data_IF_431406254215
#
_entry.id   IF_431406254215
#
_cell.length_a   1.000
_cell.length_b   1.000
_cell.length_c   1.000
_cell.angle_alpha   90.00
_cell.angle_beta   90.00
_cell.angle_gamma   90.00
#
_symmetry.space_group_name_H-M   'P 1'
#
loop_
_entity.id
_entity.type
_entity.pdbx_description
1 polymer ?
#
# COMPACT_ATOMS: atom_id res chain seq x y z
N UNK A 1 -39.38 24.15 14.79
CA UNK A 1 -38.79 22.93 15.30
C UNK A 1 -38.24 22.39 13.98
N UNK A 2 -36.85 22.21 14.02
CA UNK A 2 -35.48 22.32 15.07
C UNK A 2 -34.43 23.41 13.97
N UNK A 3 -34.19 23.83 15.12
CA UNK A 3 -32.53 24.16 14.36
C UNK A 3 -31.71 23.01 14.81
N UNK A 4 -31.35 22.75 14.03
CA UNK A 4 -30.58 21.26 14.14
C UNK A 4 -29.24 21.21 13.11
N UNK A 5 -28.33 22.45 12.40
CA UNK A 5 -27.55 22.32 11.76
C UNK A 5 -26.84 23.76 12.44
N UNK A 6 -26.02 23.14 13.62
CA UNK A 6 -24.68 23.73 13.84
C UNK A 6 -23.73 22.70 12.69
N UNK A 7 -23.63 23.33 11.57
CA UNK A 7 -22.34 23.03 10.71
C UNK A 7 -21.65 23.23 11.75
N UNK A 8 -20.33 22.40 12.23
CA UNK A 8 -19.38 22.49 12.91
C UNK A 8 -18.62 23.85 11.69
N UNK A 9 -18.31 24.98 12.38
CA UNK A 9 -17.66 26.16 11.98
C UNK A 9 -16.62 26.18 11.44
N UNK A 10 -15.82 25.07 11.20
CA UNK A 10 -14.76 24.37 11.17
C UNK A 10 -14.56 23.41 10.04
N UNK A 11 -15.75 23.13 9.14
CA UNK A 11 -16.20 22.32 8.12
C UNK A 11 -16.29 22.76 7.10
N UNK A 12 -15.70 22.91 5.99
CA UNK A 12 -16.14 23.35 4.40
C UNK A 12 -17.73 22.87 4.38
N UNK A 13 -18.26 23.61 3.41
CA UNK A 13 -19.56 22.80 2.53
C UNK A 13 -19.28 21.97 1.57
N UNK A 14 -19.93 21.13 1.34
CA UNK A 14 -19.29 19.73 0.60
C UNK A 14 -20.15 20.24 -1.03
N UNK A 15 -20.42 20.84 -1.08
CA UNK A 15 -20.97 21.67 -2.28
C UNK A 15 -20.12 22.86 -3.16
N UNK A 16 -19.68 22.88 -2.49
CA UNK A 16 -18.57 24.64 -2.06
C UNK A 16 -17.52 23.69 -2.98
N UNK A 17 -17.00 23.48 -1.79
CA UNK A 17 -15.53 22.54 -2.09
C UNK A 17 -15.52 21.08 -1.08
N UNK A 18 -15.54 20.33 -2.09
CA UNK A 18 -15.29 18.87 -2.44
C UNK A 18 -14.37 18.18 -1.41
N UNK A 19 -13.35 18.52 -1.99
CA UNK A 19 -11.71 18.42 -1.44
C UNK A 19 -11.61 19.19 -0.47
N UNK A 20 -12.30 20.43 -0.30
CA UNK A 20 -11.50 20.79 1.48
C UNK A 20 -12.34 19.85 2.87
N UNK A 21 -13.68 19.84 2.41
CA UNK A 21 -14.90 18.88 2.94
C UNK A 21 -14.08 18.01 3.28
N UNK A 22 -13.78 17.18 2.68
CA UNK A 22 -13.02 15.82 2.60
C UNK A 22 -12.25 16.00 3.66
N UNK A 23 -10.99 16.26 3.01
CA UNK A 23 -9.74 16.94 4.25
C UNK A 23 -10.54 17.60 6.21
N UNK A 24 -11.00 18.05 5.76
CA UNK A 24 -11.73 18.69 7.34
C UNK A 24 -12.61 17.83 7.79
N UNK A 25 -13.23 16.79 7.36
CA UNK A 25 -13.60 15.55 7.74
C UNK A 25 -12.97 14.89 8.25
N UNK A 26 -12.23 14.45 7.79
CA UNK A 26 -10.97 13.62 8.29
C UNK A 26 -9.94 13.91 9.00
N UNK A 27 -9.37 15.04 9.71
CA UNK A 27 -8.98 15.84 10.32
C UNK A 27 -9.89 16.35 11.50
N UNK A 28 -10.99 16.13 11.18
CA UNK A 28 -11.99 16.82 12.45
C UNK A 28 -12.82 15.47 13.43
N UNK A 29 -12.49 14.48 12.29
CA UNK A 29 -12.69 13.30 13.09
C UNK A 29 -12.07 12.40 13.43
N UNK A 30 -10.79 13.38 13.88
CA UNK A 30 -9.51 12.35 14.19
C UNK A 30 -8.94 11.12 13.25
N UNK A 31 -9.54 11.13 12.17
CA UNK A 31 -9.58 9.65 11.57
C UNK A 31 -7.90 9.91 10.86
N UNK A 32 -6.92 10.79 10.65
CA UNK A 32 -5.46 10.78 10.74
C UNK A 32 -4.60 11.98 10.72
N UNK A 33 -3.71 12.63 11.30
CA UNK A 33 -2.97 13.61 11.15
C UNK A 33 -1.47 13.86 9.82
N UNK A 34 -1.40 14.82 9.99
CA UNK A 34 -0.46 15.59 8.62
C UNK A 34 0.83 14.59 9.84
N UNK A 35 2.04 14.20 8.81
CA UNK A 35 3.13 14.01 9.29
C UNK A 35 3.91 15.40 8.74
N UNK A 36 5.46 15.03 9.38
CA UNK A 36 6.55 16.40 9.35
C UNK A 36 6.77 16.10 7.38
N UNK A 37 6.13 15.06 7.02
CA UNK A 37 6.73 14.34 5.76
C UNK A 37 5.51 14.93 4.56
N UNK A 38 5.61 15.75 3.67
CA UNK A 38 4.42 15.86 2.62
C UNK A 38 4.15 14.86 2.13
N UNK A 39 2.70 14.58 2.23
CA UNK A 39 2.10 13.65 1.50
C UNK A 39 2.11 11.99 2.50
N UNK A 40 2.62 12.01 3.30
CA UNK A 40 2.76 11.11 4.34
C UNK A 40 1.82 11.26 5.42
N UNK A 41 0.68 10.50 6.35
CA UNK A 41 -0.03 11.02 7.12
C UNK A 41 -0.05 9.99 7.99
N UNK A 42 -0.61 10.28 9.41
CA UNK A 42 -0.44 9.32 10.75
C UNK A 42 -1.86 8.57 10.91
N UNK A 43 -2.20 7.70 10.78
CA UNK A 43 -3.36 6.93 11.04
C UNK A 43 -4.13 7.21 12.78
N UNK A 44 -4.64 7.88 13.17
CA UNK A 44 -4.57 8.53 14.43
C UNK A 44 -5.89 6.88 15.14
N UNK A 45 -6.33 6.42 16.43
CA UNK A 45 -6.96 5.48 16.55
C UNK A 45 -7.94 5.21 16.37
N UNK A 46 -8.70 6.15 15.68
CA UNK A 46 -10.17 6.17 14.96
C UNK A 46 -9.83 5.56 13.36
N UNK A 47 -9.07 5.94 12.63
CA UNK A 47 -8.66 5.79 11.17
C UNK A 47 -8.04 4.08 11.26
N UNK A 48 -7.81 4.36 12.38
CA UNK A 48 -6.81 2.76 12.15
C UNK A 48 -7.42 1.78 12.82
N UNK A 49 -8.57 1.82 13.31
CA UNK A 49 -9.60 1.16 13.81
C UNK A 49 -10.54 0.79 12.84
N UNK A 50 -11.01 1.83 11.38
CA UNK A 50 -11.42 1.37 10.40
C UNK A 50 -10.58 0.08 9.15
N UNK A 51 -9.29 0.47 9.47
CA UNK A 51 -8.41 -0.35 8.60
C UNK A 51 -8.23 -2.09 9.15
N UNK A 52 -8.11 -1.80 10.95
CA UNK A 52 -7.99 -2.94 11.64
C UNK A 52 -9.19 -4.00 10.87
N UNK A 53 -10.47 -3.25 11.13
CA UNK A 53 -11.96 -4.16 10.57
C UNK A 53 -12.24 -4.10 9.34
N UNK A 54 -11.05 -3.76 8.42
CA UNK A 54 -11.19 -4.19 7.29
C UNK A 54 -10.33 -5.40 6.78
N UNK A 55 -9.00 -5.40 7.49
CA UNK A 55 -7.95 -6.15 7.49
C UNK A 55 -8.55 -7.49 7.94
N UNK A 56 -9.20 -7.60 8.93
CA UNK A 56 -9.86 -8.45 9.60
C UNK A 56 -11.22 -9.04 8.93
N UNK A 57 -12.07 -8.75 8.19
CA UNK A 57 -12.94 -9.03 7.33
C UNK A 57 -12.24 -9.81 6.24
N UNK A 58 -11.56 -8.70 5.63
CA UNK A 58 -10.70 -9.69 4.46
C UNK A 58 -9.64 -10.81 4.17
N UNK A 59 -9.25 -10.56 5.00
CA UNK A 59 -8.30 -11.61 5.30
C UNK A 59 -8.64 -13.11 6.18
N UNK A 60 -9.84 -12.91 6.68
CA UNK A 60 -10.95 -14.31 6.98
C UNK A 60 -11.60 -14.83 5.90
N UNK A 61 -11.97 -13.75 4.94
CA UNK A 61 -12.52 -14.21 3.46
C UNK A 61 -11.69 -14.50 2.39
N UNK A 62 -10.06 -14.45 2.65
CA UNK A 62 -9.04 -14.99 1.66
C UNK A 62 -8.42 -16.24 2.21
N UNK A 63 -8.25 -16.36 3.78
CA UNK A 63 -7.75 -17.18 4.38
C UNK A 63 -9.17 -18.64 4.03
N UNK A 64 -10.58 -18.24 3.85
CA UNK A 64 -11.76 -19.19 3.35
C UNK A 64 -11.59 -19.68 1.95
N UNK A 65 -10.64 -19.10 1.27
CA UNK A 65 -10.43 -19.22 -0.15
C UNK A 65 -9.11 -20.07 -0.27
N UNK A 66 -8.61 -20.31 0.34
CA UNK A 66 -7.40 -20.93 0.82
C UNK A 66 -5.70 -20.14 0.42
N UNK A 67 -5.93 -18.85 0.86
CA UNK A 67 -4.65 -17.78 0.78
C UNK A 67 -4.13 -17.82 2.07
N UNK A 68 -2.39 -18.17 1.90
CA UNK A 68 -1.63 -17.66 3.46
C UNK A 68 -1.07 -16.19 3.06
N UNK A 69 -1.14 -16.04 4.13
CA UNK A 69 -0.34 -14.50 4.29
C UNK A 69 1.07 -14.90 4.67
N UNK A 70 1.68 -14.35 3.84
CA UNK A 70 3.31 -13.91 3.77
C UNK A 70 3.80 -12.62 4.23
N UNK A 71 4.91 -12.32 4.72
CA UNK A 71 5.22 -10.88 4.44
C UNK A 71 6.84 -10.95 3.92
N UNK A 72 7.21 -10.21 2.85
CA UNK A 72 8.31 -10.11 1.66
C UNK A 72 8.75 -8.18 2.35
N UNK A 73 10.64 -8.54 2.44
CA UNK A 73 10.80 -7.45 2.43
C UNK A 73 10.71 -6.14 2.19
N UNK A 74 10.63 -5.29 2.78
CA UNK A 74 10.54 -3.25 1.98
C UNK A 74 11.53 -2.98 0.70
N UNK A 75 12.37 -3.82 1.21
CA UNK A 75 13.67 -3.05 -0.11
C UNK A 75 13.59 -4.23 -1.07
N UNK A 76 13.89 -3.53 -2.50
CA UNK A 76 13.78 -4.50 -3.61
C UNK A 76 15.11 -3.71 -4.23
N UNK A 77 16.00 -4.73 -4.65
CA UNK A 77 17.55 -4.51 -4.95
C UNK A 77 16.94 -3.89 -6.58
N UNK A 78 18.19 -2.22 -7.22
CA UNK A 78 17.56 -2.48 -8.32
C UNK A 78 17.93 -3.44 -9.63
N UNK A 79 19.06 -3.48 -9.36
CA UNK A 79 19.27 -5.32 -10.73
C UNK A 79 17.78 -6.40 -10.47
N UNK A 80 17.35 -6.73 -9.56
CA UNK A 80 15.99 -7.38 -9.39
C UNK A 80 14.85 -6.41 -10.20
N UNK A 81 14.39 -4.93 -9.84
CA UNK A 81 13.49 -4.39 -10.23
C UNK A 81 14.00 -3.95 -12.01
N UNK A 82 14.91 -4.43 -12.06
CA UNK A 82 15.17 -4.09 -13.59
C UNK A 82 15.02 -5.06 -14.60
N UNK A 83 14.70 -6.22 -13.89
CA UNK A 83 14.08 -7.67 -14.71
C UNK A 83 13.15 -7.30 -15.50
N UNK A 84 11.82 -6.28 -14.95
CA UNK A 84 10.68 -6.45 -15.21
C UNK A 84 10.45 -4.95 -16.05
N UNK A 85 11.48 -4.47 -16.84
CA UNK A 85 12.09 -3.63 -18.25
C UNK A 85 10.15 -2.54 -18.20
N UNK A 86 9.41 -3.13 -18.29
CA UNK A 86 8.00 -2.76 -18.48
C UNK A 86 7.17 -2.27 -17.43
N UNK A 87 6.91 -3.11 -16.59
CA UNK A 87 6.85 -2.52 -14.82
C UNK A 87 7.72 -1.33 -14.80
N UNK A 88 9.12 -1.60 -14.55
CA UNK A 88 10.06 -0.64 -14.54
C UNK A 88 9.38 1.14 -14.95
N UNK A 89 9.20 0.95 -16.19
CA UNK A 89 9.18 2.25 -16.82
C UNK A 89 7.86 2.95 -16.32
N UNK A 90 6.90 2.31 -15.55
CA UNK A 90 5.25 2.61 -15.19
C UNK A 90 5.77 3.54 -13.57
N UNK A 91 6.57 2.46 -12.82
CA UNK A 91 7.22 3.22 -11.34
C UNK A 91 8.32 3.95 -11.43
N UNK A 92 9.20 3.97 -12.63
CA UNK A 92 10.90 4.27 -11.74
C UNK A 92 10.41 6.03 -11.89
N UNK A 93 8.97 6.56 -11.89
CA UNK A 93 9.21 8.37 -11.38
C UNK A 93 8.63 8.03 -10.36
N UNK A 94 7.94 7.05 -9.38
CA UNK A 94 7.31 7.10 -8.05
C UNK A 94 8.09 6.10 -7.15
N UNK A 95 9.81 5.65 -7.67
CA UNK A 95 10.36 5.18 -6.95
C UNK A 95 10.86 5.97 -5.43
N UNK A 96 10.91 5.47 -4.65
CA UNK A 96 11.81 6.09 -3.42
C UNK A 96 13.63 5.13 -3.56
N UNK A 97 14.55 5.83 -3.20
CA UNK A 97 15.68 5.07 -3.15
C UNK A 97 16.64 5.33 -2.23
N UNK A 98 16.82 4.06 -1.51
CA UNK A 98 18.00 3.86 -0.27
C UNK A 98 18.99 3.44 -0.87
N UNK A 99 20.20 4.69 -0.77
CA UNK A 99 21.40 4.57 -1.53
C UNK A 99 22.85 4.50 -0.56
N UNK A 100 21.80 4.87 1.25
CA UNK A 100 22.96 4.83 2.19
C UNK A 100 22.28 3.65 3.18
N UNK A 101 23.74 2.82 3.79
CA UNK A 101 23.26 2.17 4.57
C UNK A 101 23.76 2.60 6.02
N UNK A 102 23.55 3.26 6.96
CA UNK A 102 24.07 3.59 8.18
C UNK A 102 24.76 4.87 7.37
N UNK A 103 25.98 5.09 7.70
CA UNK A 103 27.23 6.19 7.03
C UNK A 103 27.69 6.13 5.64
N UNK A 104 27.47 4.91 5.29
CA UNK A 104 27.97 4.27 4.34
C UNK A 104 27.35 3.86 2.84
N UNK A 105 27.61 4.21 1.46
CA UNK A 105 27.35 3.63 0.45
C UNK A 105 26.67 2.84 0.00
N UNK A 106 25.84 2.54 -0.25
CA UNK A 106 25.52 0.78 -0.91
C UNK A 106 26.09 0.93 -2.39
N UNK A 107 26.43 -0.28 -2.00
CA UNK A 107 27.28 -0.91 -3.53
C UNK A 107 26.22 -1.06 -4.90
N UNK A 108 24.75 -1.87 -4.13
CA UNK A 108 23.54 -1.28 -4.80
C UNK A 108 22.59 -0.23 -4.48
N UNK A 109 21.72 0.17 -5.59
CA UNK A 109 20.51 0.86 -4.60
C UNK A 109 19.42 0.11 -4.21
N UNK A 110 19.03 0.26 -3.29
CA UNK A 110 17.36 -0.28 -3.01
C UNK A 110 16.08 0.52 -3.00
N UNK A 111 15.23 -0.45 -3.95
CA UNK A 111 13.97 0.60 -4.19
C UNK A 111 12.92 0.27 -2.79
N UNK A 112 12.63 1.54 -2.15
CA UNK A 112 11.49 1.05 -1.63
C UNK A 112 9.99 0.89 -2.00
N UNK A 113 10.03 -0.63 -2.06
CA UNK A 113 8.50 -1.25 -2.70
C UNK A 113 7.69 -0.28 -3.00
N UNK A 114 7.15 0.02 -4.46
CA UNK A 114 6.00 0.48 -4.70
C UNK A 114 5.28 -0.55 -4.66
N UNK A 115 5.47 -1.83 -5.62
CA UNK A 115 4.49 -2.93 -5.19
C UNK A 115 5.77 -3.98 -5.01
N UNK A 116 5.42 -5.37 -4.90
CA UNK A 116 6.24 -6.30 -4.63
C UNK A 116 6.26 -7.50 -5.71
N UNK A 117 6.00 -7.54 -6.77
CA UNK A 117 5.83 -8.63 -7.63
C UNK A 117 7.02 -8.92 -7.99
N UNK A 118 8.00 -8.08 -8.38
CA UNK A 118 9.34 -8.43 -8.75
C UNK A 118 9.81 -9.24 -7.55
N UNK A 119 9.88 -9.21 -6.12
CA UNK A 119 10.08 -9.62 -4.90
C UNK A 119 9.26 -11.22 -4.86
N UNK A 120 7.98 -11.25 -5.20
CA UNK A 120 7.03 -12.35 -5.54
C UNK A 120 7.36 -13.47 -6.49
N UNK A 121 7.86 -12.69 -7.79
CA UNK A 121 8.12 -13.40 -8.69
C UNK A 121 10.23 -13.98 -8.56
N UNK A 122 10.45 -13.71 -7.54
CA UNK A 122 11.76 -14.12 -7.35
C UNK A 122 11.35 -15.45 -6.19
N UNK A 123 10.83 -15.48 -5.71
CA UNK A 123 10.52 -16.23 -4.34
C UNK A 123 9.65 -17.05 -5.04
N UNK A 124 8.68 -17.20 -5.96
CA UNK A 124 8.10 -18.08 -6.63
C UNK A 124 9.41 -18.84 -7.34
N UNK A 125 9.85 -18.42 -8.22
CA UNK A 125 10.91 -19.40 -8.39
C UNK A 125 11.72 -20.16 -7.75
N UNK A 126 12.15 -19.43 -6.55
CA UNK A 126 12.40 -20.34 -5.35
C UNK A 126 11.96 -21.76 -4.61
N UNK A 127 10.61 -21.35 -4.88
CA UNK A 127 10.34 -22.50 -3.95
C UNK A 127 8.84 -23.75 -4.95
N UNK A 128 8.90 -22.97 -6.30
CA UNK A 128 7.86 -23.99 -6.76
C UNK A 128 8.65 -24.60 -7.79
N UNK A 129 8.80 -25.90 -7.80
CA UNK A 129 9.59 -26.55 -8.33
C UNK A 129 9.06 -27.77 -9.27
N UNK A 130 7.63 -28.02 -8.88
CA UNK A 130 6.72 -28.42 -10.11
C UNK A 130 5.67 -28.65 -9.74
N UNK A 131 4.72 -28.94 -10.80
CA UNK A 131 3.20 -29.14 -10.64
C UNK A 131 2.39 -29.21 -9.51
N UNK A 132 2.87 -30.11 -8.12
CA UNK A 132 2.76 -30.23 -7.30
C UNK A 132 3.01 -29.60 -6.08
N UNK A 133 3.53 -27.99 -6.41
CA UNK A 133 3.41 -27.07 -5.79
C UNK A 133 2.48 -26.06 -5.87
N UNK A 134 1.40 -26.26 -6.81
CA UNK A 134 0.57 -25.51 -7.05
C UNK A 134 -0.52 -25.51 -6.68
N UNK A 135 -1.82 -24.85 -6.82
CA UNK A 135 -1.46 -23.33 -6.28
C UNK A 135 -0.70 -22.77 -5.54
N UNK A 136 -0.37 -21.64 -5.37
CA UNK A 136 0.67 -20.57 -4.22
C UNK A 136 -0.31 -19.31 -4.38
N UNK A 137 -0.70 -19.47 -3.18
CA UNK A 137 -2.21 -18.27 -3.11
C UNK A 137 -1.46 -17.78 -1.90
N UNK A 138 -0.91 -16.75 -1.95
CA UNK A 138 -0.05 -15.96 -1.13
C UNK A 138 -0.55 -14.65 -0.86
N UNK A 139 -0.69 -13.99 0.38
CA UNK A 139 -1.45 -12.51 0.41
C UNK A 139 -0.42 -11.73 1.20
N UNK A 140 -0.39 -10.61 1.34
CA UNK A 140 0.78 -9.65 2.21
C UNK A 140 0.05 -8.58 2.78
N UNK A 141 -0.20 -8.41 3.74
CA UNK A 141 -0.49 -6.97 4.49
C UNK A 141 0.59 -5.65 4.92
N UNK A 142 1.34 -4.67 4.10
CA UNK A 142 1.81 -3.69 4.45
C UNK A 142 1.64 -2.93 4.07
N UNK A 143 2.55 -1.48 4.60
CA UNK A 143 2.79 -0.71 3.61
C UNK A 143 3.51 -0.24 2.18
N UNK A 144 3.41 0.20 1.12
CA UNK A 144 4.04 0.78 0.32
C UNK A 144 4.13 2.16 -0.49
N UNK A 145 5.61 2.10 -0.65
CA UNK A 145 5.69 3.81 -1.15
C UNK A 145 6.06 4.28 -2.63
N UNK A 146 5.29 4.98 -2.60
CA UNK A 146 5.16 5.97 -4.09
C UNK A 146 5.29 6.93 -4.33
N UNK A 147 6.39 7.81 -4.85
CA UNK A 147 6.90 9.18 -4.44
C UNK A 147 5.79 10.47 -5.63
N UNK A 148 4.25 10.01 -5.26
CA UNK A 148 2.95 11.03 -5.67
C UNK A 148 3.66 12.43 -5.72
N UNK A 149 2.70 13.23 -6.27
CA UNK A 149 3.38 14.53 -6.69
C UNK A 149 2.31 15.40 -5.44
N UNK A 150 0.61 14.90 -6.26
CA UNK A 150 -0.49 15.82 -4.98
C UNK A 150 -0.98 14.27 -4.36
N UNK A 151 -1.20 14.76 -2.86
CA UNK A 151 -1.75 14.16 -1.84
C UNK A 151 -2.98 14.28 -1.07
N UNK A 152 -3.90 13.24 -0.84
CA UNK A 152 -4.82 13.32 -0.21
C UNK A 152 -4.81 12.44 0.56
N UNK A 153 -5.70 12.86 1.79
CA UNK A 153 -5.75 11.88 3.08
C UNK A 153 -6.37 10.44 2.51
N UNK A 154 -5.98 9.26 2.51
CA UNK A 154 -6.71 7.81 2.40
C UNK A 154 -6.28 7.78 0.89
N UNK A 155 -6.84 8.37 -0.10
CA UNK A 155 -7.51 8.70 -1.39
C UNK A 155 -5.42 8.45 -2.59
N UNK A 156 -5.12 9.43 -1.94
CA UNK A 156 -3.54 9.49 -2.52
C UNK A 156 -2.88 9.73 -1.36
N UNK A 157 -1.95 8.82 -1.59
CA UNK A 157 -0.18 9.61 -0.58
C UNK A 157 0.96 8.86 -0.82
N UNK A 158 1.65 9.02 -0.36
CA UNK A 158 3.41 8.28 -0.42
C UNK A 158 3.48 7.46 0.00
N UNK A 159 3.41 6.74 1.10
CA UNK A 159 2.93 5.92 1.94
C UNK A 159 1.68 5.53 2.33
N UNK A 160 1.14 4.11 2.22
CA UNK A 160 -0.12 3.77 2.59
C UNK A 160 0.03 2.48 2.49
N UNK A 161 -1.08 2.08 3.08
CA UNK A 161 -1.20 0.26 4.12
C UNK A 161 -2.09 0.40 2.91
N UNK A 162 -1.59 -1.49 2.76
CA UNK A 162 -2.47 -2.14 1.54
C UNK A 162 -2.51 -3.59 1.91
N UNK A 163 -3.67 -4.10 1.08
CA UNK A 163 -3.06 -5.72 0.67
C UNK A 163 -2.79 -6.23 -0.51
N UNK A 164 -1.90 -6.89 -0.45
CA UNK A 164 -1.31 -7.28 -2.04
C UNK A 164 -1.72 -8.92 -2.25
N UNK A 165 -2.49 -9.48 -3.31
CA UNK A 165 -2.57 -10.82 -3.12
C UNK A 165 -1.68 -11.17 -4.94
N UNK A 166 -0.77 -12.40 -4.58
CA UNK A 166 -0.12 -13.01 -5.65
C UNK A 166 -0.08 -14.11 -5.62
N UNK A 167 -0.26 -14.81 -6.80
CA UNK A 167 -1.11 -15.92 -7.05
C UNK A 167 -0.49 -16.64 -8.57
N UNK A 168 -0.10 -18.20 -8.43
CA UNK A 168 0.48 -18.75 -9.54
C UNK A 168 -0.19 -20.16 -9.72
N UNK A 169 -1.02 -20.54 -10.63
CA UNK A 169 -1.59 -21.49 -10.60
C UNK A 169 -0.96 -22.19 -12.28
N UNK A 170 -1.79 -23.38 -12.31
CA UNK A 170 -1.03 -24.80 -12.93
C UNK A 170 -1.43 -24.14 -14.61
N UNK A 171 -2.97 -23.03 -14.60
CA UNK A 171 -3.54 -23.24 -15.68
C UNK A 171 -3.76 -21.65 -15.94
N UNK A 172 -4.40 -20.74 -17.05
CA UNK A 172 -5.06 -19.74 -17.33
C UNK A 172 -6.46 -19.85 -16.98
N UNK A 173 -7.22 -21.40 -16.71
CA UNK A 173 -8.37 -21.11 -16.49
C UNK A 173 -8.93 -21.15 -14.81
N UNK A 174 -7.92 -21.43 -14.42
CA UNK A 174 -7.30 -21.45 -12.86
C UNK A 174 -6.81 -19.93 -12.55
N UNK A 175 -6.00 -19.56 -13.16
CA UNK A 175 -5.73 -17.99 -12.90
C UNK A 175 -6.96 -16.82 -12.77
#
# INVERSE_FOLDING_TARGET
>A
MAQDKKQVEQITDMEVDFAQWYTDVCKKAELIDYSSIKGMFIYRPYGYAIWENIQKELDARFKATGHENVSLPMLIPESLLQKEKDHVEGFAPECAWVTYGGSEKLEERYCIRPTSETLFCEHYKNIIHSWRDLPKLYNQWCSVLRWEKTSRPFLRHREFLWQEGHTMHATAEEA
#
